data_IF_387820456221
#
_entry.id   IF_387820456221
#
_cell.length_a   1.000
_cell.length_b   1.000
_cell.length_c   1.000
_cell.angle_alpha   90.00
_cell.angle_beta   90.00
_cell.angle_gamma   90.00
#
_symmetry.space_group_name_H-M   'P 1'
#
loop_
_entity.id
_entity.type
_entity.pdbx_description
1 polymer ?
#
# COMPACT_ATOMS: atom_id res chain seq x y z
N UNK A 1 -7.33 18.92 31.34
CA UNK A 1 -7.51 17.97 30.31
C UNK A 1 -6.35 19.09 28.98
N UNK A 2 -5.15 18.44 28.82
CA UNK A 2 -4.42 19.38 27.82
C UNK A 2 -5.46 19.73 26.40
N UNK A 3 -5.24 20.70 26.05
CA UNK A 3 -5.79 21.43 24.93
C UNK A 3 -4.12 20.70 23.71
N UNK A 4 -5.08 20.17 22.56
CA UNK A 4 -3.68 19.43 21.76
C UNK A 4 -3.05 20.86 20.86
N UNK A 5 -1.88 19.95 20.44
CA UNK A 5 -0.79 20.71 19.85
C UNK A 5 -1.57 21.34 18.35
N UNK A 6 -2.55 22.29 18.28
CA UNK A 6 -2.82 22.95 16.64
C UNK A 6 -4.07 23.88 16.84
N UNK A 7 -4.03 24.79 18.16
CA UNK A 7 -5.14 25.62 18.21
C UNK A 7 -5.23 26.76 17.38
N UNK A 8 -6.05 27.28 17.97
CA UNK A 8 -6.28 28.66 17.01
C UNK A 8 -5.31 29.70 17.21
N UNK A 9 -4.50 30.40 16.29
CA UNK A 9 -3.82 31.31 16.32
C UNK A 9 -4.21 32.50 16.12
N UNK A 10 -3.79 33.45 17.11
CA UNK A 10 -3.82 35.04 17.34
C UNK A 10 -3.84 35.84 15.96
N UNK A 11 -4.62 36.61 15.12
CA UNK A 11 -4.11 37.05 14.08
C UNK A 11 -2.59 38.07 14.51
N UNK A 12 -2.35 38.12 15.65
CA UNK A 12 -0.86 38.59 16.30
C UNK A 12 0.63 38.01 15.48
N UNK A 13 0.41 36.55 14.92
CA UNK A 13 1.07 35.13 15.30
C UNK A 13 1.33 35.41 13.97
N UNK A 14 0.20 35.55 13.33
CA UNK A 14 0.00 35.33 11.27
C UNK A 14 1.00 36.24 10.63
N UNK A 15 1.75 35.74 9.20
CA UNK A 15 3.05 36.75 8.82
C UNK A 15 1.76 36.99 7.56
N UNK A 16 0.54 38.11 7.84
CA UNK A 16 0.15 38.39 6.91
C UNK A 16 -0.60 40.40 7.11
N UNK A 17 -0.80 40.89 6.23
CA UNK A 17 -0.89 42.50 6.89
C UNK A 17 -2.08 42.19 7.35
N UNK A 18 -2.21 43.45 7.94
CA UNK A 18 -3.45 43.56 9.06
C UNK A 18 -4.31 44.87 9.00
N UNK A 19 -5.72 45.06 9.07
CA UNK A 19 -6.28 46.63 9.18
C UNK A 19 -5.12 47.08 10.51
N UNK A 20 -5.26 48.38 10.94
CA UNK A 20 -4.93 49.10 11.44
C UNK A 20 -5.76 50.58 12.34
N UNK A 21 -5.39 50.50 13.65
CA UNK A 21 -6.53 51.48 13.77
C UNK A 21 -8.24 51.56 14.02
N UNK A 22 -8.82 52.42 13.65
CA UNK A 22 -10.16 52.21 13.84
C UNK A 22 -10.58 51.31 13.07
N UNK A 23 -10.30 50.76 11.63
CA UNK A 23 -10.38 49.41 10.68
C UNK A 23 -10.32 48.25 11.37
N UNK A 24 -9.28 47.84 12.49
CA UNK A 24 -9.10 46.83 13.08
C UNK A 24 -10.41 46.70 14.13
N UNK A 25 -11.07 47.43 14.54
CA UNK A 25 -12.18 47.72 15.64
C UNK A 25 -13.13 47.10 14.34
N UNK A 26 -13.46 47.84 13.48
CA UNK A 26 -14.37 47.83 12.42
C UNK A 26 -14.79 46.37 11.93
N UNK A 27 -13.39 45.75 11.83
CA UNK A 27 -12.89 44.32 11.08
C UNK A 27 -12.90 43.24 12.27
N UNK A 28 -13.01 43.39 13.74
CA UNK A 28 -13.25 42.45 14.74
C UNK A 28 -14.70 42.62 15.27
N UNK A 29 -15.54 43.71 15.04
CA UNK A 29 -16.68 43.50 15.26
C UNK A 29 -17.69 43.08 14.14
N UNK A 30 -17.26 43.23 13.00
CA UNK A 30 -17.95 42.86 11.70
C UNK A 30 -17.67 41.26 11.27
N UNK A 31 -15.92 40.52 11.39
CA UNK A 31 -15.51 39.11 11.14
C UNK A 31 -16.53 38.21 11.77
N UNK A 32 -17.17 37.15 11.19
CA UNK A 32 -17.12 35.80 11.65
C UNK A 32 -16.35 35.12 12.32
N UNK A 33 -15.34 35.32 12.55
CA UNK A 33 -13.46 34.99 12.64
C UNK A 33 -12.43 36.04 12.77
N UNK A 34 -12.30 36.72 14.07
CA UNK A 34 -11.64 37.80 14.30
C UNK A 34 -10.01 37.27 13.94
N UNK A 35 -9.57 36.24 14.28
CA UNK A 35 -7.98 34.96 14.22
C UNK A 35 -8.25 34.95 12.45
N UNK A 36 -9.51 35.29 11.81
CA UNK A 36 -8.97 34.61 9.99
C UNK A 36 -7.69 35.88 10.07
N UNK A 37 -7.00 35.81 8.67
CA UNK A 37 -6.13 36.43 8.11
C UNK A 37 -6.82 36.93 7.13
N UNK A 38 -6.27 37.70 6.05
CA UNK A 38 -6.73 38.23 4.77
C UNK A 38 -5.54 37.36 3.53
N UNK A 39 -4.76 36.77 4.09
CA UNK A 39 -3.94 36.09 3.14
C UNK A 39 -2.86 36.97 2.39
N UNK A 40 -2.70 38.26 2.87
CA UNK A 40 -1.56 38.75 2.11
C UNK A 40 -0.81 39.18 2.80
N UNK A 41 0.41 38.50 2.19
CA UNK A 41 1.72 38.44 2.88
C UNK A 41 2.27 39.68 2.94
N UNK A 42 3.04 39.85 4.17
CA UNK A 42 4.42 40.97 4.57
C UNK A 42 5.04 41.03 3.10
N UNK A 43 4.81 42.41 2.30
CA UNK A 43 6.00 43.04 1.27
C UNK A 43 7.61 42.80 1.96
N UNK A 44 7.64 43.75 3.71
CA UNK A 44 8.94 43.87 3.97
C UNK A 44 9.62 42.51 4.07
N UNK A 45 8.75 41.25 4.36
CA UNK A 45 9.57 40.08 5.19
C UNK A 45 9.30 39.05 4.08
N UNK A 46 8.84 38.79 3.29
CA UNK A 46 8.15 37.85 2.28
C UNK A 46 9.17 38.29 1.42
N UNK A 47 9.93 36.98 1.13
CA UNK A 47 10.62 37.25 -0.06
C UNK A 47 11.81 37.98 0.01
N UNK A 48 12.15 38.63 0.70
CA UNK A 48 13.02 40.00 0.87
C UNK A 48 13.85 39.56 1.85
N UNK A 49 15.77 39.61 1.57
CA UNK A 49 15.86 39.98 0.73
C UNK A 49 15.13 38.67 -0.43
N UNK A 50 15.78 39.12 -2.25
CA UNK A 50 15.90 38.25 -3.16
C UNK A 50 16.25 37.08 -3.23
N UNK A 51 15.84 36.23 -3.19
CA UNK A 51 16.71 34.64 -3.78
C UNK A 51 18.05 34.76 -4.28
N UNK A 52 18.51 35.76 -5.51
CA UNK A 52 19.17 35.94 -5.67
C UNK A 52 20.72 36.97 -5.26
N UNK A 53 19.90 37.45 -4.42
CA UNK A 53 20.61 38.95 -3.49
C UNK A 53 20.76 38.47 -1.91
N UNK A 54 20.60 37.41 -1.42
CA UNK A 54 20.80 36.49 -0.32
C UNK A 54 22.41 37.15 0.30
N UNK A 55 22.71 38.31 1.43
CA UNK A 55 23.84 38.15 1.68
C UNK A 55 24.24 37.04 2.74
N UNK A 56 24.15 35.15 2.08
CA UNK A 56 24.35 34.44 2.29
C UNK A 56 25.85 34.11 2.86
N UNK A 57 26.34 33.01 3.62
CA UNK A 57 27.78 32.80 3.45
C UNK A 57 27.97 31.54 1.98
N UNK A 58 28.78 32.14 1.38
CA UNK A 58 29.02 30.80 0.22
C UNK A 58 28.49 29.66 0.68
N UNK A 59 27.78 29.33 -0.73
CA UNK A 59 26.83 27.94 -0.16
C UNK A 59 27.84 26.61 -0.03
N UNK A 60 27.70 25.85 0.55
CA UNK A 60 28.98 24.60 0.66
C UNK A 60 27.94 23.40 0.54
N UNK A 61 28.36 22.16 -0.59
CA UNK A 61 27.01 21.10 -0.17
C UNK A 61 27.53 20.48 0.52
N UNK A 62 26.38 20.16 1.31
CA UNK A 62 26.95 19.47 2.60
C UNK A 62 26.90 17.88 2.72
N UNK A 63 28.08 17.38 2.39
CA UNK A 63 28.65 15.91 2.50
C UNK A 63 28.60 15.38 3.83
N UNK A 64 27.62 13.89 4.25
CA UNK A 64 27.48 13.12 4.92
C UNK A 64 28.61 12.46 5.50
N UNK A 65 28.82 12.25 6.77
CA UNK A 65 30.25 11.00 7.72
C UNK A 65 29.23 10.16 7.26
N UNK A 66 29.65 9.00 7.04
CA UNK A 66 31.02 8.27 6.31
C UNK A 66 31.12 8.84 5.25
N UNK A 67 30.13 8.99 4.31
CA UNK A 67 30.45 8.76 2.81
C UNK A 67 31.24 10.20 2.12
N UNK A 68 31.05 10.78 2.90
CA UNK A 68 32.54 12.42 2.42
C UNK A 68 33.37 12.27 3.13
N UNK A 69 34.56 10.93 3.70
CA UNK A 69 35.14 10.30 4.06
C UNK A 69 36.41 10.74 3.09
N UNK A 70 37.31 10.75 2.75
CA UNK A 70 38.63 10.60 1.78
C UNK A 70 39.45 9.89 2.12
N UNK A 71 39.50 9.43 3.74
CA UNK A 71 40.33 8.21 3.67
C UNK A 71 39.18 7.05 4.21
N UNK A 72 39.62 5.90 3.78
CA UNK A 72 39.23 4.25 4.44
C UNK A 72 37.86 4.37 3.83
N UNK A 73 37.18 5.04 2.65
CA UNK A 73 35.86 4.63 2.15
C UNK A 73 35.76 4.45 0.86
N UNK A 74 36.45 3.30 0.62
CA UNK A 74 36.20 2.79 -0.33
C UNK A 74 34.95 2.34 -1.01
N UNK A 75 34.48 2.50 -2.47
CA UNK A 75 33.16 2.89 -2.69
C UNK A 75 32.54 1.29 -3.02
N UNK A 76 33.17 -0.20 -3.19
CA UNK A 76 32.31 -0.76 -3.23
C UNK A 76 31.70 -1.84 -1.61
N UNK A 77 32.27 -0.67 -0.13
CA UNK A 77 31.65 -0.79 0.86
C UNK A 77 30.62 -0.20 1.06
N UNK A 78 30.05 0.77 -0.03
CA UNK A 78 29.03 1.47 0.17
C UNK A 78 28.34 1.69 -1.33
N UNK A 79 28.05 0.42 -2.04
CA UNK A 79 27.58 0.20 -3.15
C UNK A 79 26.20 -0.54 -3.29
N UNK A 80 25.41 -0.15 -2.21
CA UNK A 80 24.28 -0.22 -2.43
C UNK A 80 23.28 -1.02 -3.48
N UNK A 81 24.09 -0.19 -5.05
CA UNK A 81 23.34 -0.92 -6.36
C UNK A 81 23.69 -1.92 -6.55
N UNK A 82 24.75 -2.64 -5.92
CA UNK A 82 25.61 -4.10 -6.77
C UNK A 82 25.47 -4.90 -5.42
N UNK A 83 24.72 -4.26 -4.32
CA UNK A 83 24.81 -5.74 -3.25
C UNK A 83 23.18 -5.13 -2.72
N UNK A 84 22.39 -5.57 -4.16
CA UNK A 84 20.75 -5.65 -3.96
C UNK A 84 20.61 -7.16 -3.76
N UNK A 85 19.16 -7.66 -3.09
CA UNK A 85 18.56 -8.72 -2.80
C UNK A 85 18.60 -9.72 -3.46
N UNK A 86 19.05 -10.88 -3.79
CA UNK A 86 18.75 -11.20 -5.19
C UNK A 86 17.04 -11.82 -5.00
N UNK A 87 16.45 -12.21 -6.42
CA UNK A 87 15.20 -12.79 -6.58
C UNK A 87 15.67 -14.44 -6.25
N UNK A 88 14.56 -14.61 -4.95
CA UNK A 88 14.67 -16.49 -4.79
C UNK A 88 13.37 -16.94 -5.64
N UNK A 89 13.63 -17.48 -6.35
CA UNK A 89 12.44 -18.19 -7.31
C UNK A 89 12.44 -19.92 -6.94
N UNK A 90 11.47 -20.53 -6.52
CA UNK A 90 11.07 -21.62 -6.02
C UNK A 90 10.54 -22.35 -6.73
N UNK A 91 10.71 -23.65 -6.98
CA UNK A 91 9.61 -24.03 -8.21
C UNK A 91 8.95 -25.53 -7.35
N UNK A 92 8.10 -26.31 -7.64
CA UNK A 92 7.44 -27.39 -7.42
C UNK A 92 8.37 -28.01 -6.48
N UNK A 93 9.47 -28.33 -7.71
CA UNK A 93 10.20 -29.80 -7.14
C UNK A 93 11.92 -29.09 -5.98
N UNK A 94 11.82 -27.98 -5.90
CA UNK A 94 12.33 -27.58 -5.06
C UNK A 94 11.81 -27.52 -3.66
N UNK A 95 10.09 -27.16 -3.71
CA UNK A 95 9.35 -27.17 -2.69
C UNK A 95 9.10 -28.28 -1.86
N UNK A 96 9.48 -29.83 -2.74
CA UNK A 96 9.04 -31.09 -2.35
C UNK A 96 10.06 -31.59 -1.89
N UNK A 97 11.83 -31.14 -2.33
CA UNK A 97 13.32 -31.18 -2.02
C UNK A 97 13.41 -30.67 -0.64
N UNK A 98 13.05 -29.46 -0.47
CA UNK A 98 12.77 -28.84 0.87
C UNK A 98 12.37 -29.42 2.17
N UNK A 99 10.84 -30.02 1.83
CA UNK A 99 9.99 -30.87 2.82
C UNK A 99 10.53 -32.37 2.78
N UNK A 100 11.18 -32.94 1.93
CA UNK A 100 11.73 -34.25 1.78
C UNK A 100 13.08 -34.28 2.35
N UNK A 101 14.09 -33.69 2.32
CA UNK A 101 15.68 -33.69 2.69
C UNK A 101 15.98 -32.11 3.65
N UNK A 102 14.83 -31.79 4.09
CA UNK A 102 14.82 -30.90 4.80
C UNK A 102 15.63 -29.59 4.62
N UNK A 103 16.33 -28.47 5.38
CA UNK A 103 16.49 -27.14 4.70
C UNK A 103 18.29 -27.08 5.70
N UNK A 104 19.01 -26.39 4.76
CA UNK A 104 19.94 -25.77 5.32
C UNK A 104 20.05 -25.45 7.08
N UNK A 105 19.52 -25.38 7.63
CA UNK A 105 19.24 -25.28 8.94
C UNK A 105 18.80 -26.21 9.93
N UNK A 106 18.12 -27.16 9.05
CA UNK A 106 17.20 -28.64 9.38
C UNK A 106 17.52 -29.44 8.78
N UNK A 107 18.73 -30.08 8.41
CA UNK A 107 19.12 -31.12 7.18
C UNK A 107 18.53 -32.30 7.93
N UNK A 108 17.59 -32.88 6.88
CA UNK A 108 17.64 -34.69 6.73
C UNK A 108 17.86 -35.23 6.09
N UNK A 109 18.79 -34.80 4.96
CA UNK A 109 19.61 -35.35 4.09
C UNK A 109 20.97 -36.57 4.55
N UNK A 110 21.24 -37.79 3.69
CA UNK A 110 22.05 -38.78 3.66
C UNK A 110 23.53 -38.10 3.58
N UNK A 111 24.41 -38.24 4.65
CA UNK A 111 26.19 -37.55 4.14
C UNK A 111 26.38 -38.45 2.61
N UNK A 112 27.13 -37.67 2.13
CA UNK A 112 27.99 -37.78 0.85
C UNK A 112 27.34 -37.96 -0.08
N UNK A 113 28.21 -39.01 -1.01
CA UNK A 113 27.23 -39.64 -2.29
C UNK A 113 25.83 -39.95 -2.71
N UNK A 114 25.73 -40.39 -1.09
CA UNK A 114 24.25 -40.42 -0.85
C UNK A 114 23.06 -39.42 -1.31
N UNK A 115 23.89 -38.46 -0.36
CA UNK A 115 22.77 -37.39 -0.36
C UNK A 115 22.70 -36.78 -1.79
N UNK A 116 24.00 -36.89 -2.48
CA UNK A 116 24.36 -36.27 -3.83
C UNK A 116 23.25 -36.60 -4.90
N UNK A 117 23.19 -38.05 -4.48
CA UNK A 117 22.28 -38.95 -5.29
C UNK A 117 20.38 -37.94 -5.06
N UNK A 118 20.17 -38.36 -3.73
CA UNK A 118 18.68 -37.68 -4.08
C UNK A 118 18.47 -35.98 -4.03
N UNK A 119 19.16 -35.57 -4.08
CA UNK A 119 19.72 -34.16 -4.63
C UNK A 119 19.11 -34.16 -6.18
N UNK A 120 19.60 -35.35 -6.63
CA UNK A 120 19.89 -34.91 -8.65
C UNK A 120 18.36 -35.65 -8.56
N UNK A 121 17.92 -36.79 -7.87
CA UNK A 121 16.91 -37.05 -7.98
C UNK A 121 15.54 -36.46 -7.89
N UNK A 122 15.36 -35.18 -7.23
CA UNK A 122 14.53 -34.10 -7.45
C UNK A 122 14.46 -33.42 -8.03
N UNK A 123 15.91 -33.00 -8.45
CA UNK A 123 16.24 -32.08 -9.58
C UNK A 123 15.50 -32.42 -10.90
N UNK A 124 15.36 -34.11 -10.76
CA UNK A 124 14.98 -34.26 -12.33
C UNK A 124 13.39 -34.86 -12.62
N UNK A 125 12.67 -34.24 -10.80
CA UNK A 125 11.57 -34.03 -10.77
C UNK A 125 10.72 -35.42 -10.88
N UNK A 126 11.55 -36.31 -10.41
CA UNK A 126 10.99 -37.96 -10.10
C UNK A 126 9.70 -38.17 -8.98
N UNK A 127 9.89 -37.03 -8.51
CA UNK A 127 8.70 -36.87 -6.80
C UNK A 127 8.08 -35.64 -6.66
N UNK A 128 6.67 -36.04 -7.12
CA UNK A 128 5.99 -34.93 -7.09
C UNK A 128 5.63 -34.61 -5.61
N UNK A 129 5.45 -33.24 -5.83
CA UNK A 129 5.04 -32.36 -4.46
C UNK A 129 4.05 -32.84 -3.76
N UNK A 130 3.03 -32.95 -4.40
CA UNK A 130 1.57 -33.90 -3.65
C UNK A 130 1.70 -35.13 -3.20
N UNK A 131 2.11 -36.23 -3.85
CA UNK A 131 2.84 -37.28 -3.17
C UNK A 131 3.79 -36.88 -2.02
N UNK A 132 5.01 -35.90 -2.07
CA UNK A 132 5.62 -35.61 -0.33
C UNK A 132 4.78 -35.26 0.51
N UNK A 133 3.61 -34.22 0.08
CA UNK A 133 2.81 -33.68 1.22
C UNK A 133 2.02 -35.07 1.59
N UNK A 134 1.70 -35.73 1.02
CA UNK A 134 0.75 -37.01 1.47
C UNK A 134 1.78 -37.87 2.54
N UNK A 135 3.02 -38.30 2.19
CA UNK A 135 4.14 -38.60 3.44
C UNK A 135 4.67 -38.29 4.70
N UNK A 136 4.59 -36.63 4.31
CA UNK A 136 4.71 -35.76 5.70
C UNK A 136 3.62 -35.40 6.26
N UNK A 137 2.67 -34.97 5.85
CA UNK A 137 1.28 -34.39 6.20
C UNK A 137 1.31 -32.98 6.66
N UNK A 138 1.32 -32.68 8.00
CA UNK A 138 1.59 -31.27 8.18
C UNK A 138 3.04 -30.91 8.75
N UNK A 139 3.55 -31.50 8.83
CA UNK A 139 4.85 -31.19 9.20
C UNK A 139 5.44 -30.19 8.27
N UNK A 140 6.12 -29.20 9.08
CA UNK A 140 6.70 -27.96 8.12
C UNK A 140 6.20 -27.07 7.35
N UNK A 141 4.63 -27.09 7.23
CA UNK A 141 3.67 -26.48 6.22
C UNK A 141 2.73 -25.40 7.62
N UNK A 142 2.60 -26.04 8.38
CA UNK A 142 1.51 -25.22 9.35
C UNK A 142 2.52 -24.53 10.59
N UNK A 143 1.98 -23.57 11.52
CA UNK A 143 2.79 -23.00 11.92
C UNK A 143 2.47 -23.90 13.18
N UNK A 144 3.24 -24.04 14.47
CA UNK A 144 3.01 -25.13 15.61
C UNK A 144 1.76 -25.64 16.70
N UNK A 145 1.08 -24.35 16.16
CA UNK A 145 -0.57 -24.51 16.50
C UNK A 145 -1.45 -25.23 15.55
N UNK A 146 -0.78 -25.08 14.38
CA UNK A 146 -1.55 -25.80 13.50
C UNK A 146 -2.23 -24.82 12.42
N UNK A 147 -2.28 -23.74 12.70
CA UNK A 147 -2.45 -22.89 11.86
C UNK A 147 -2.15 -22.37 10.79
N UNK A 148 -2.47 -22.01 9.71
CA UNK A 148 -1.63 -21.60 8.34
C UNK A 148 -1.05 -20.07 8.93
N UNK A 149 0.48 -19.59 8.86
CA UNK A 149 0.80 -18.42 8.85
C UNK A 149 -0.12 -17.16 8.78
N UNK A 150 -0.25 -15.98 9.21
CA UNK A 150 -0.79 -14.87 8.95
C UNK A 150 -0.24 -13.94 7.78
N UNK A 151 -0.98 -13.63 6.64
CA UNK A 151 -0.11 -12.65 6.04
C UNK A 151 -0.12 -11.33 6.48
N UNK A 152 1.45 -10.68 6.22
CA UNK A 152 1.75 -9.55 6.38
C UNK A 152 2.26 -9.14 7.92
N UNK A 153 2.25 -7.89 8.32
CA UNK A 153 3.10 -7.38 9.75
C UNK A 153 1.83 -6.66 9.65
N UNK A 154 1.28 -7.02 11.14
CA UNK A 154 0.44 -5.55 11.55
C UNK A 154 0.71 -4.29 11.91
N UNK A 155 -0.10 -3.77 11.47
CA UNK A 155 -0.36 -2.28 12.00
C UNK A 155 -1.23 -2.09 12.72
N UNK A 156 -0.74 -1.69 14.25
CA UNK A 156 -1.83 -1.11 15.43
C UNK A 156 -2.29 0.48 14.91
N UNK A 157 -3.38 0.24 14.62
CA UNK A 157 -3.74 1.53 14.63
C UNK A 157 -4.41 2.00 15.76
N UNK A 158 -4.46 3.61 16.01
CA UNK A 158 -5.42 3.72 17.23
C UNK A 158 -5.91 5.09 17.18
N UNK A 159 -7.54 4.80 17.58
CA UNK A 159 -8.21 5.91 17.15
C UNK A 159 -8.61 7.46 18.14
N UNK A 160 -7.59 8.46 17.12
CA UNK A 160 -7.84 10.00 18.04
C UNK A 160 -9.52 10.12 18.38
N UNK A 161 -9.98 10.36 20.11
CA UNK A 161 -10.88 10.98 19.70
C UNK A 161 -11.44 12.34 20.80
N UNK A 162 -12.18 12.52 21.06
CA UNK A 162 -12.23 13.77 21.79
C UNK A 162 -11.97 14.99 20.93
N UNK A 163 -11.23 15.79 22.08
CA UNK A 163 -10.48 16.83 21.48
C UNK A 163 -9.72 17.01 20.96
N UNK A 164 -9.31 15.86 20.54
CA UNK A 164 -7.79 15.44 19.63
C UNK A 164 -8.37 15.01 18.30
N UNK A 165 -10.19 14.40 17.95
CA UNK A 165 -10.59 14.28 16.72
C UNK A 165 -10.52 15.51 15.82
N UNK A 166 -10.04 15.57 14.39
CA UNK A 166 -10.39 16.38 13.80
C UNK A 166 -11.85 17.08 13.56
N UNK A 167 -12.41 16.35 13.77
CA UNK A 167 -14.17 16.54 13.87
C UNK A 167 -14.79 15.97 15.03
N UNK A 168 -15.45 17.37 15.69
CA UNK A 168 -16.53 16.48 16.88
C UNK A 168 -17.16 15.86 16.64
N UNK A 169 -17.30 14.53 17.61
CA UNK A 169 -18.33 13.33 17.87
C UNK A 169 -19.46 13.20 17.13
N UNK A 170 -20.40 14.66 16.76
CA UNK A 170 -21.64 14.89 16.47
C UNK A 170 -21.72 14.81 15.32
N UNK A 171 -20.46 14.79 14.09
CA UNK A 171 -19.92 15.02 12.67
C UNK A 171 -19.78 13.46 12.84
N UNK A 172 -20.86 12.69 12.48
CA UNK A 172 -20.90 11.12 11.94
C UNK A 172 -19.98 11.47 10.46
N UNK A 173 -18.62 11.52 10.17
CA UNK A 173 -17.93 11.65 9.02
C UNK A 173 -18.73 10.51 8.23
N UNK A 174 -20.12 10.63 7.58
CA UNK A 174 -20.90 9.41 7.70
C UNK A 174 -20.36 8.38 6.46
N UNK A 175 -19.97 6.82 6.57
CA UNK A 175 -19.59 5.95 5.88
C UNK A 175 -20.25 5.97 4.46
N UNK A 176 -21.29 6.65 4.28
CA UNK A 176 -21.75 7.09 2.75
C UNK A 176 -20.98 8.44 2.44
N UNK A 177 -20.61 8.48 2.75
CA UNK A 177 -19.50 10.29 2.06
C UNK A 177 -17.88 9.43 1.71
N UNK A 178 -17.70 8.07 2.48
CA UNK A 178 -16.44 7.19 2.02
C UNK A 178 -17.37 6.21 0.67
N UNK A 179 -18.43 6.00 1.07
CA UNK A 179 -19.07 4.60 0.19
C UNK A 179 -19.05 5.33 -1.20
N UNK A 180 -19.60 7.02 -0.58
CA UNK A 180 -19.85 7.70 -2.25
C UNK A 180 -18.45 7.65 -3.16
N UNK A 181 -17.70 8.07 -2.19
CA UNK A 181 -16.03 8.14 -3.08
C UNK A 181 -15.93 6.60 -3.97
N UNK A 182 -15.97 5.66 -3.26
CA UNK A 182 -15.61 3.97 -4.03
C UNK A 182 -16.82 4.01 -4.74
N UNK A 183 -18.28 3.77 -4.77
CA UNK A 183 -18.85 4.13 -5.68
C UNK A 183 -18.46 4.59 -6.99
N UNK A 184 -18.24 6.37 -6.78
CA UNK A 184 -18.17 6.88 -8.23
C UNK A 184 -16.93 6.13 -9.25
N UNK A 185 -15.95 6.00 -8.12
CA UNK A 185 -14.85 5.28 -8.50
C UNK A 185 -15.27 3.73 -9.57
N UNK A 186 -16.05 3.29 -8.87
CA UNK A 186 -16.54 1.65 -9.71
C UNK A 186 -17.60 2.01 -10.81
N UNK A 187 -18.38 3.60 -10.86
CA UNK A 187 -19.32 3.45 -11.75
C UNK A 187 -18.75 3.98 -12.46
N UNK A 188 -17.56 4.65 -13.26
CA UNK A 188 -16.63 4.88 -14.03
C UNK A 188 -16.09 4.11 -14.72
N UNK A 189 -15.43 2.44 -13.95
CA UNK A 189 -14.69 1.66 -14.33
C UNK A 189 -16.52 0.51 -15.12
N UNK A 190 -17.64 0.95 -14.40
CA UNK A 190 -18.83 0.19 -14.95
C UNK A 190 -18.98 0.96 -16.27
N UNK A 191 -19.07 1.98 -16.27
CA UNK A 191 -19.39 2.72 -17.72
C UNK A 191 -18.07 2.53 -18.68
N UNK A 192 -17.20 2.60 -18.36
CA UNK A 192 -16.10 2.22 -19.52
C UNK A 192 -16.32 0.53 -19.73
N UNK A 193 -16.28 -0.65 -19.29
CA UNK A 193 -16.62 -1.47 -19.70
C UNK A 193 -18.02 -2.01 -20.44
N UNK A 194 -19.30 -1.58 -19.97
CA UNK A 194 -20.52 -1.20 -20.59
C UNK A 194 -20.13 -0.70 -22.19
N UNK A 195 -19.61 0.57 -21.93
CA UNK A 195 -19.24 0.82 -23.81
C UNK A 195 -18.67 -0.25 -24.71
N UNK A 196 -17.44 -1.00 -23.94
CA UNK A 196 -16.94 -1.73 -24.45
C UNK A 196 -17.44 -3.27 -24.81
N UNK A 197 -18.74 -3.42 -23.76
CA UNK A 197 -19.20 -4.80 -24.40
C UNK A 197 -20.28 -4.16 -25.63
N UNK A 198 -20.76 -2.81 -25.74
CA UNK A 198 -21.65 -2.80 -26.53
C UNK A 198 -20.82 -2.57 -27.66
N UNK A 199 -19.87 -1.98 -28.06
CA UNK A 199 -19.11 -2.11 -29.10
C UNK A 199 -18.66 -3.40 -29.66
N UNK A 200 -18.21 -4.38 -28.90
CA UNK A 200 -18.22 -5.85 -29.14
C UNK A 200 -19.36 -6.47 -29.90
N UNK A 201 -20.70 -6.29 -29.16
CA UNK A 201 -21.91 -6.74 -30.13
C UNK A 201 -22.48 -5.54 -31.09
N UNK A 202 -21.92 -4.66 -31.34
CA UNK A 202 -22.00 -3.95 -32.39
C UNK A 202 -21.51 -4.26 -34.07
N UNK A 203 -20.16 -4.90 -33.23
CA UNK A 203 -19.19 -5.36 -34.83
C UNK A 203 -20.09 -6.33 -35.02
N UNK A 204 -20.73 -7.68 -34.95
CA UNK A 204 -21.09 -8.42 -35.64
C UNK A 204 -20.34 -9.81 -36.40
N UNK A 205 -19.19 -10.05 -35.01
CA UNK A 205 -18.28 -11.31 -35.77
C UNK A 205 -18.94 -12.82 -35.25
N UNK A 206 -19.76 -13.33 -35.83
CA UNK A 206 -20.17 -14.75 -35.61
C UNK A 206 -19.23 -15.61 -35.51
N UNK A 207 -19.57 -16.32 -34.18
CA UNK A 207 -18.41 -17.16 -34.01
C UNK A 207 -18.82 -19.07 -34.43
N UNK A 208 -18.73 -19.05 -35.83
CA UNK A 208 -19.05 -20.52 -36.34
C UNK A 208 -18.35 -20.01 -37.16
N UNK A 209 -17.01 -21.56 -36.80
CA UNK A 209 -15.92 -21.59 -37.75
C UNK A 209 -14.34 -22.38 -36.58
N UNK A 210 -13.88 -23.26 -37.16
CA UNK A 210 -12.49 -24.02 -36.35
C UNK A 210 -11.99 -22.50 -37.01
N UNK A 211 -11.08 -21.98 -35.95
CA UNK A 211 -9.92 -20.88 -36.06
C UNK A 211 -8.42 -21.48 -35.62
N UNK A 212 -7.85 -21.50 -36.69
CA UNK A 212 -5.83 -21.44 -36.76
C UNK A 212 -5.70 -20.45 -35.62
N UNK A 213 -4.68 -20.60 -34.74
CA UNK A 213 -3.65 -20.35 -34.03
C UNK A 213 -2.67 -19.47 -34.54
N UNK A 214 -2.71 -18.32 -34.83
CA UNK A 214 -1.71 -17.55 -35.57
C UNK A 214 -1.78 -15.71 -35.24
N UNK A 215 -2.88 -15.53 -34.81
CA UNK A 215 -2.35 -13.87 -34.83
C UNK A 215 -3.65 -13.36 -33.28
N UNK A 216 -4.11 -14.12 -32.46
CA UNK A 216 -5.11 -12.98 -31.27
C UNK A 216 -4.58 -13.70 -29.54
N UNK A 217 -3.28 -13.90 -29.52
CA UNK A 217 -2.79 -14.35 -28.25
C UNK A 217 -2.88 -13.38 -26.97
N UNK A 218 -3.06 -11.79 -27.56
CA UNK A 218 -3.03 -10.98 -26.48
C UNK A 218 -3.82 -10.40 -25.65
N UNK A 219 -4.94 -10.19 -26.17
CA UNK A 219 -6.38 -9.42 -25.72
C UNK A 219 -7.11 -10.42 -25.09
N UNK A 220 -7.15 -12.00 -25.93
CA UNK A 220 -7.87 -12.69 -25.15
C UNK A 220 -7.52 -13.41 -23.72
N UNK A 221 -6.47 -13.05 -23.26
CA UNK A 221 -5.88 -13.40 -22.30
C UNK A 221 -6.20 -11.98 -21.00
N UNK A 222 -6.19 -10.77 -21.26
CA UNK A 222 -6.61 -9.55 -20.57
C UNK A 222 -7.84 -9.79 -20.73
N UNK A 223 -8.87 -9.75 -21.26
CA UNK A 223 -10.20 -9.82 -20.89
C UNK A 223 -10.41 -10.89 -19.62
N UNK A 224 -10.09 -12.28 -20.20
CA UNK A 224 -10.56 -13.51 -19.25
C UNK A 224 -9.68 -12.89 -17.70
N UNK A 225 -8.61 -12.06 -17.54
CA UNK A 225 -7.96 -11.43 -16.18
C UNK A 225 -8.84 -10.86 -15.49
N UNK A 226 -9.45 -9.86 -16.66
CA UNK A 226 -10.18 -8.41 -15.81
C UNK A 226 -11.83 -9.12 -15.65
N UNK A 227 -12.16 -9.83 -15.71
CA UNK A 227 -13.23 -10.84 -15.76
C UNK A 227 -13.18 -11.39 -13.73
N UNK A 228 -12.18 -12.33 -13.85
CA UNK A 228 -11.54 -13.06 -12.66
C UNK A 228 -11.65 -11.90 -11.48
N UNK A 229 -10.92 -10.77 -12.36
CA UNK A 229 -10.44 -9.67 -10.94
C UNK A 229 -12.12 -8.99 -9.79
N UNK A 230 -12.88 -8.98 -11.29
CA UNK A 230 -14.50 -8.32 -10.76
C UNK A 230 -15.18 -9.46 -10.10
N UNK A 231 -14.82 -10.82 -10.95
CA UNK A 231 -15.58 -11.59 -9.68
C UNK A 231 -14.87 -12.00 -7.99
N UNK A 232 -13.61 -11.75 -7.72
CA UNK A 232 -12.97 -11.38 -6.76
C UNK A 232 -13.90 -10.25 -6.29
N UNK A 233 -13.66 -9.14 -6.62
CA UNK A 233 -13.93 -7.89 -6.19
C UNK A 233 -15.53 -7.71 -5.26
N UNK A 234 -16.00 -8.35 -6.11
CA UNK A 234 -17.62 -8.94 -5.18
C UNK A 234 -17.76 -9.79 -4.71
N UNK A 235 -16.90 -10.72 -5.01
CA UNK A 235 -17.35 -11.52 -3.58
C UNK A 235 -16.33 -11.54 -2.29
N UNK A 236 -15.54 -10.50 -2.19
CA UNK A 236 -14.87 -9.78 -1.29
C UNK A 236 -15.68 -8.64 -0.60
N UNK A 237 -16.45 -8.07 -1.36
CA UNK A 237 -17.47 -7.20 -0.71
C UNK A 237 -19.03 -8.25 -0.61
N UNK A 238 -19.03 -9.65 -0.81
CA UNK A 238 -20.37 -9.58 0.10
C UNK A 238 -19.68 -10.85 1.34
N UNK A 239 -18.69 -10.83 1.56
CA UNK A 239 -18.21 -11.96 2.62
C UNK A 239 -17.99 -10.66 3.28
N UNK A 240 -17.33 -9.43 2.95
CA UNK A 240 -17.37 -8.60 4.19
C UNK A 240 -18.89 -7.42 5.35
N UNK A 241 -19.63 -8.04 4.17
CA UNK A 241 -20.79 -7.32 4.41
C UNK A 241 -21.69 -8.28 5.51
N UNK A 242 -21.29 -10.04 5.16
CA UNK A 242 -21.96 -10.52 6.18
C UNK A 242 -21.15 -11.54 7.05
N UNK A 243 -19.94 -10.83 7.27
CA UNK A 243 -19.41 -10.70 8.13
C UNK A 243 -19.94 -9.43 9.70
N UNK A 244 -19.84 -8.35 8.73
CA UNK A 244 -20.09 -7.37 9.84
C UNK A 244 -21.42 -7.72 10.44
N UNK A 245 -22.51 -7.90 9.72
CA UNK A 245 -24.05 -8.79 10.14
C UNK A 245 -23.82 -9.60 11.07
N UNK A 246 -23.07 -10.27 11.66
CA UNK A 246 -22.69 -10.99 12.69
C UNK A 246 -21.98 -10.21 13.64
N UNK A 247 -21.56 -9.62 13.64
CA UNK A 247 -20.56 -8.79 14.68
C UNK A 247 -21.66 -8.13 15.40
N UNK A 248 -22.82 -7.21 14.61
CA UNK A 248 -24.07 -6.19 15.05
C UNK A 248 -24.82 -6.92 15.70
N UNK A 249 -25.23 -8.60 15.95
CA UNK A 249 -26.44 -9.36 16.45
C UNK A 249 -25.66 -9.58 17.22
N UNK A 250 -24.79 -9.76 17.60
CA UNK A 250 -24.27 -10.85 19.00
C UNK A 250 -23.79 -8.99 19.81
N UNK A 251 -23.72 -7.91 20.01
CA UNK A 251 -23.68 -6.75 20.45
C UNK A 251 -24.91 -6.45 20.91
N UNK A 252 -26.23 -6.73 20.48
CA UNK A 252 -27.04 -6.34 20.72
C UNK A 252 -27.98 -6.95 21.77
N UNK A 253 -27.35 -8.03 22.11
CA UNK A 253 -27.95 -9.13 23.15
C UNK A 253 -27.07 -9.29 24.63
N UNK A 254 -26.92 -8.05 25.31
CA UNK A 254 -26.58 -8.38 26.31
C UNK A 254 -26.48 -6.65 27.31
#
# INVERSE_FOLDING_TARGET
MSVPPGGLRTLGTKYTLKSHGIWERIRRFFAVDPNRSTGIPYVAQYRNPLPGTLPQPTYHDPVTIPSGDIADNPYWKRDNRRGFPRLSVVTQSDQAGMLLLGTAAIPRIADGAAGEKQLVEIKEGSQSLVEVMKKLGNEGLLMKDGLPPLPGRPVQWTQQTDAWAAYPDKLVVSEELLRGALTDASGIIGIHVGRLIEWFLSTGVAIGGRIEEKRFGVLSVYIFRCCIISAYTIDFSNKISKTLEYTFRDDLIH
#
